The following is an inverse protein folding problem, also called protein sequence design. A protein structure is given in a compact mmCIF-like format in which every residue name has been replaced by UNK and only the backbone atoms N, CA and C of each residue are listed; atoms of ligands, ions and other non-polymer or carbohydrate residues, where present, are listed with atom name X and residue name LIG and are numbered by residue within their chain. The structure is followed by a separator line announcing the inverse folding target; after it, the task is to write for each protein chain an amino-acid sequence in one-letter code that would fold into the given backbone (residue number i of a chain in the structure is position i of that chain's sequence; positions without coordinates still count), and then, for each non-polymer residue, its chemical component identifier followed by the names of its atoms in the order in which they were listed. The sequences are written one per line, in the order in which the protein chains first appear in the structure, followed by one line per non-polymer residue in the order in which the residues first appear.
data_IF_720737424368
#
_entry.id   IF_720737424368
#
_cell.length_a   1.000
_cell.length_b   1.000
_cell.length_c   1.000
_cell.angle_alpha   90.00
_cell.angle_beta   90.00
_cell.angle_gamma   90.00
#
_symmetry.space_group_name_H-M   'P 1'
#
loop_
_entity.id
_entity.type
_entity.pdbx_description
1 polymer ?
#
# COMPACT_ATOMS: atom_id res chain seq x y z
N UNK A 1 -14.88 -7.06 -25.95
CA UNK A 1 -14.17 -7.93 -25.24
C UNK A 1 -14.92 -7.64 -23.46
N UNK A 2 -15.00 -8.21 -22.77
CA UNK A 2 -15.43 -8.48 -21.28
C UNK A 2 -14.33 -7.88 -20.89
N UNK A 3 -14.11 -6.14 -20.10
CA UNK A 3 -13.64 -5.97 -19.11
C UNK A 3 -13.83 -6.41 -17.38
N UNK A 4 -12.57 -6.40 -17.15
CA UNK A 4 -12.75 -7.39 -15.45
C UNK A 4 -12.42 -5.84 -14.72
N UNK A 5 -13.42 -6.20 -13.58
CA UNK A 5 -13.39 -5.02 -12.51
C UNK A 5 -12.27 -5.71 -11.49
N UNK A 6 -11.29 -5.12 -11.19
CA UNK A 6 -10.23 -5.98 -9.59
C UNK A 6 -10.76 -5.03 -8.62
N UNK A 7 -10.60 -6.19 -7.82
CA UNK A 7 -11.46 -5.69 -6.30
C UNK A 7 -11.14 -4.54 -5.68
N UNK A 8 -9.63 -3.84 -6.22
CA UNK A 8 -9.22 -3.26 -5.67
C UNK A 8 -9.93 -1.75 -6.07
N UNK A 9 -10.23 -1.65 -7.00
CA UNK A 9 -11.94 -1.15 -8.04
C UNK A 9 -12.66 -1.15 -7.27
N UNK A 10 -13.34 -2.10 -6.88
CA UNK A 10 -14.37 -2.25 -6.80
C UNK A 10 -14.69 -1.68 -5.06
N UNK A 11 -13.28 -1.35 -4.46
CA UNK A 11 -13.11 -1.07 -2.93
C UNK A 11 -13.36 0.63 -2.98
N UNK A 12 -12.27 0.65 -4.31
CA UNK A 12 -12.39 1.67 -4.00
C UNK A 12 -13.69 2.95 -4.77
N UNK A 13 -14.60 2.29 -5.70
CA UNK A 13 -15.97 2.43 -5.72
C UNK A 13 -16.85 2.86 -4.61
N UNK A 14 -17.28 1.57 -3.35
CA UNK A 14 -17.87 1.70 -2.51
C UNK A 14 -16.93 1.19 -1.54
N UNK A 15 -16.28 1.98 -0.84
CA UNK A 15 -15.26 1.92 0.44
C UNK A 15 -16.35 1.60 1.94
N UNK A 16 -17.04 1.89 1.77
CA UNK A 16 -17.85 1.67 2.98
C UNK A 16 -18.65 0.04 3.36
N UNK A 17 -18.36 -0.41 1.90
CA UNK A 17 -18.93 -1.61 2.08
C UNK A 17 -17.72 -2.56 2.63
N UNK A 18 -16.38 -2.04 2.57
CA UNK A 18 -15.55 -2.91 2.58
C UNK A 18 -14.33 -2.45 4.02
N UNK A 19 -14.70 -1.32 4.20
CA UNK A 19 -13.64 -0.94 5.62
C UNK A 19 -14.69 -0.41 6.90
N UNK A 20 -13.74 -1.12 7.41
CA UNK A 20 -14.65 -0.31 9.09
C UNK A 20 -14.06 0.30 9.64
N UNK A 21 -13.07 1.49 9.01
CA UNK A 21 -12.73 2.88 9.75
C UNK A 21 -12.83 3.40 8.74
N UNK A 22 -12.29 5.11 9.06
CA UNK A 22 -11.96 6.37 7.89
C UNK A 22 -10.02 6.19 7.95
N UNK A 23 -9.27 5.66 9.19
CA UNK A 23 -7.95 5.57 8.89
C UNK A 23 -7.41 4.59 8.32
N UNK A 24 -6.34 4.51 7.60
CA UNK A 24 -6.06 3.45 6.64
C UNK A 24 -4.77 2.78 6.74
N UNK A 25 -4.06 2.23 6.96
CA UNK A 25 -2.60 1.08 6.15
C UNK A 25 -2.60 0.70 5.11
N UNK A 26 -1.72 0.65 4.34
CA UNK A 26 -1.72 0.22 2.70
C UNK A 26 -0.32 -0.94 2.51
N UNK A 27 -1.04 -2.12 2.44
CA UNK A 27 0.12 -3.29 2.45
C UNK A 27 0.32 -3.07 0.75
N UNK A 28 1.29 -2.67 -0.01
CA UNK A 28 1.82 -2.31 -1.40
C UNK A 28 2.94 -2.68 -1.43
N UNK A 29 3.40 -3.29 -3.11
CA UNK A 29 4.22 -3.04 -3.93
C UNK A 29 3.83 -2.50 -5.50
N UNK A 30 5.01 -2.94 -6.48
CA UNK A 30 5.18 -2.32 -7.63
C UNK A 30 4.28 -3.01 -8.64
N UNK A 31 3.38 -4.08 -8.26
CA UNK A 31 1.98 -4.50 -8.64
C UNK A 31 0.71 -4.51 -8.40
N UNK A 32 0.56 -3.18 -6.93
CA UNK A 32 -0.72 -2.91 -6.93
C UNK A 32 -1.39 -1.81 -7.30
N UNK A 33 -1.51 -1.70 -8.76
CA UNK A 33 -2.17 -1.09 -9.85
C UNK A 33 -3.60 -1.19 -9.83
N UNK A 34 -4.56 -0.36 -10.60
CA UNK A 34 -5.24 -0.52 -11.39
C UNK A 34 -5.65 -0.98 -12.85
N UNK A 35 -6.66 -1.45 -13.14
CA UNK A 35 -6.62 -2.10 -14.38
C UNK A 35 -6.29 -0.74 -15.74
N UNK A 36 -6.35 0.00 -14.95
CA UNK A 36 -5.93 1.27 -16.39
C UNK A 36 -4.17 1.81 -15.63
N UNK A 37 -3.59 1.25 -14.99
CA UNK A 37 -2.08 1.38 -14.82
C UNK A 37 -2.14 2.26 -13.82
N UNK A 38 -3.15 2.58 -13.02
CA UNK A 38 -2.70 3.99 -12.06
C UNK A 38 -2.34 3.17 -10.63
N UNK A 39 -1.59 3.92 -10.03
CA UNK A 39 -0.83 3.36 -8.69
C UNK A 39 -1.68 3.30 -7.74
N UNK A 40 -1.85 2.38 -6.98
CA UNK A 40 -2.62 2.47 -5.63
C UNK A 40 -2.62 3.80 -4.87
N UNK A 41 -1.43 3.87 -4.47
CA UNK A 41 -0.96 4.47 -3.31
C UNK A 41 -1.77 6.02 -3.68
N UNK A 42 -1.90 6.61 -4.98
CA UNK A 42 -2.23 8.07 -5.02
C UNK A 42 -3.70 7.13 -5.36
N UNK A 43 -4.09 6.42 -5.73
CA UNK A 43 -5.90 6.13 -5.58
C UNK A 43 -6.08 6.41 -3.85
N UNK A 44 -5.70 5.59 -3.09
CA UNK A 44 -5.56 6.11 -1.75
C UNK A 44 -5.37 7.22 -1.47
N UNK A 45 -4.62 7.53 -1.88
CA UNK A 45 -4.11 9.00 -0.70
C UNK A 45 -5.19 10.44 -1.67
N UNK A 46 -5.35 10.14 -2.45
CA UNK A 46 -6.47 11.49 -3.21
C UNK A 46 -7.87 11.06 -2.70
N UNK A 47 -8.19 9.69 -2.08
CA UNK A 47 -9.89 9.53 -1.86
C UNK A 47 -10.50 10.39 -0.80
N UNK A 48 -11.09 10.84 -0.43
CA UNK A 48 -11.66 11.75 0.20
C UNK A 48 -12.71 10.94 1.33
N UNK A 49 -13.09 10.18 1.20
CA UNK A 49 -13.89 8.90 1.87
C UNK A 49 -13.18 8.45 3.20
N UNK A 50 -11.97 8.27 3.29
CA UNK A 50 -10.56 7.88 4.18
C UNK A 50 -9.50 8.54 4.24
N UNK A 51 -8.89 8.56 4.86
CA UNK A 51 -7.10 8.96 5.24
C UNK A 51 -6.40 8.25 5.03
N UNK A 52 -5.63 7.98 4.30
CA UNK A 52 -4.33 6.82 4.31
C UNK A 52 -3.15 7.59 5.01
N UNK A 53 -2.88 6.92 6.26
CA UNK A 53 -1.79 6.86 7.27
C UNK A 53 -0.35 6.62 6.94
N UNK A 54 -0.45 5.50 6.52
CA UNK A 54 0.82 4.30 6.47
C UNK A 54 0.67 3.57 5.44
N UNK A 55 1.99 3.58 4.68
CA UNK A 55 2.61 2.75 3.95
C UNK A 55 3.26 1.40 4.66
N UNK A 56 3.15 0.20 4.20
CA UNK A 56 3.80 -0.89 4.64
C UNK A 56 4.12 -1.70 3.18
N UNK A 57 5.43 -1.80 3.13
CA UNK A 57 6.17 -2.46 1.99
C UNK A 57 6.89 -4.01 2.33
N UNK A 58 6.14 -4.62 1.29
CA UNK A 58 6.82 -6.24 1.74
C UNK A 58 8.05 -6.53 1.38
N UNK A 59 8.57 -7.49 0.67
CA UNK A 59 9.80 -7.87 0.32
C UNK A 59 9.58 -6.59 -1.37
N UNK A 60 11.19 -6.52 -1.59
CA UNK A 60 11.73 -5.71 -2.68
C UNK A 60 11.08 -4.15 -3.16
N UNK A 61 10.72 -3.87 -1.85
CA UNK A 61 9.47 -2.29 -1.19
C UNK A 61 8.95 -1.84 -2.33
N UNK A 62 8.37 -0.71 -2.10
CA UNK A 62 7.05 0.20 -2.75
C UNK A 62 6.88 -0.76 -4.38
N UNK A 63 8.32 -0.05 -4.44
CA UNK A 63 8.17 0.01 -6.70
C UNK A 63 9.53 -1.30 -6.67
N UNK A 64 9.43 -2.15 -6.09
CA UNK A 64 10.31 -3.73 -6.53
C UNK A 64 11.84 -2.83 -6.58
N UNK A 65 12.47 -2.33 -6.31
CA UNK A 65 13.88 -1.82 -6.58
C UNK A 65 14.84 -2.82 -6.08
N UNK A 66 14.45 -3.33 -4.48
CA UNK A 66 15.06 -3.82 -3.92
C UNK A 66 15.18 -5.57 -4.45
N UNK A 67 16.39 -6.04 -3.97
CA UNK A 67 16.60 -7.49 -4.14
C UNK A 67 15.52 -8.64 -3.66
N UNK A 68 15.88 -9.78 -4.18
CA UNK A 68 14.73 -10.41 -3.51
C UNK A 68 15.59 -11.46 -2.22
N UNK A 69 14.90 -10.93 -1.08
CA UNK A 69 15.48 -11.21 0.61
C UNK A 69 16.53 -9.95 0.54
N UNK A 70 16.38 -9.42 0.46
CA UNK A 70 17.23 -8.16 0.68
C UNK A 70 16.86 -7.32 1.74
N UNK A 71 17.29 -6.75 2.81
CA UNK A 71 16.76 -5.87 4.12
C UNK A 71 16.32 -4.59 3.20
N UNK A 72 14.98 -4.21 3.24
CA UNK A 72 14.23 -3.22 3.01
C UNK A 72 14.03 -2.34 4.42
N UNK A 73 14.99 -0.80 4.05
CA UNK A 73 14.79 0.10 5.25
C UNK A 73 13.45 1.22 4.94
N UNK A 74 13.28 1.57 5.85
CA UNK A 74 12.04 2.55 5.96
C UNK A 74 12.09 3.87 5.13
N UNK A 75 11.39 4.36 4.08
CA UNK A 75 11.61 5.58 3.37
C UNK A 75 10.25 6.14 3.19
N UNK A 76 10.48 7.74 2.76
CA UNK A 76 9.06 8.76 2.25
C UNK A 76 9.07 8.22 0.98
N UNK A 77 7.27 8.02 0.87
CA UNK A 77 7.06 7.88 -0.05
C UNK A 77 6.90 9.32 -1.46
N UNK A 78 6.75 9.34 -2.20
CA UNK A 78 6.83 10.80 -2.94
C UNK A 78 6.03 11.34 -3.15
N UNK A 79 5.15 10.39 -4.11
CA UNK A 79 3.52 11.40 -4.48
C UNK A 79 2.37 11.34 -3.19
N UNK A 80 2.75 10.77 -1.99
CA UNK A 80 1.85 10.80 -0.72
C UNK A 80 2.82 11.79 -0.02
N UNK A 81 4.07 11.74 0.28
CA UNK A 81 4.78 12.30 1.03
C UNK A 81 4.71 11.48 2.39
N UNK A 82 3.94 10.36 2.53
CA UNK A 82 3.54 9.41 3.72
C UNK A 82 4.96 8.51 4.07
N UNK A 83 5.49 7.89 5.28
CA UNK A 83 6.60 7.01 5.68
C UNK A 83 6.17 5.68 5.34
N UNK A 84 6.60 5.32 4.50
CA UNK A 84 7.13 4.10 4.37
C UNK A 84 7.42 2.98 5.34
N UNK A 85 6.87 1.99 5.98
CA UNK A 85 7.16 0.90 7.08
C UNK A 85 7.76 -0.43 6.05
N UNK A 86 9.00 -0.59 6.43
CA UNK A 86 9.56 -1.85 5.74
C UNK A 86 8.83 -3.26 6.63
N UNK A 87 8.63 -3.96 6.08
CA UNK A 87 8.17 -5.29 6.96
C UNK A 87 9.39 -5.89 6.42
N UNK A 88 10.32 -6.41 5.95
CA UNK A 88 11.65 -6.50 5.88
C UNK A 88 13.14 -6.01 6.16
N UNK A 89 13.16 -6.25 7.54
CA UNK A 89 14.12 -5.68 8.33
C UNK A 89 14.83 -6.43 8.89
N UNK A 90 15.55 -6.28 9.81
CA UNK A 90 16.70 -7.56 10.44
C UNK A 90 16.70 -8.59 10.62
N UNK A 91 15.09 -8.41 11.21
CA UNK A 91 14.73 -9.99 12.62
C UNK A 91 13.09 -10.32 12.11
N UNK A 92 12.65 -11.17 12.30
CA UNK A 92 11.20 -11.89 12.41
C UNK A 92 10.20 -10.80 12.78
N UNK A 93 11.01 -9.94 14.11
CA UNK A 93 10.30 -9.17 14.74
C UNK A 93 9.66 -8.17 13.79
N UNK A 94 10.28 -7.45 12.05
CA UNK A 94 9.90 -6.34 11.56
C UNK A 94 8.97 -6.60 10.45
N UNK A 95 8.46 -7.81 10.42
CA UNK A 95 7.66 -8.68 9.63
C UNK A 95 6.25 -8.18 9.91
N UNK A 96 6.39 -8.15 11.24
CA UNK A 96 5.15 -7.81 12.34
C UNK A 96 4.50 -6.22 12.48
N UNK A 97 3.47 -5.59 11.60
CA UNK A 97 3.92 -3.81 11.94
C UNK A 97 3.22 -3.83 13.44
N UNK A 98 3.87 -2.66 13.66
CA UNK A 98 3.58 -2.24 15.38
C UNK A 98 1.98 -1.65 15.42
N UNK A 99 1.70 -1.82 16.26
CA UNK A 99 0.35 -1.04 16.35
C UNK A 99 0.18 0.31 16.39
N UNK A 100 1.01 1.41 16.20
CA UNK A 100 1.02 2.64 16.13
C UNK A 100 1.31 2.70 14.21
N UNK A 101 1.04 1.98 13.75
CA UNK A 101 1.57 2.23 12.30
C UNK A 101 -0.18 2.41 11.58
#
# INVERSE_FOLDING_TARGET
MKQVTLGLEKLLASPNEYLCGNTLGLVVNQTSLTSDGQFSIGQFHNNKSFKLKTILAPEHGVYGVDQDMALVTDETEPLSGLLVRSLYGADAASLTPSPSF
#
